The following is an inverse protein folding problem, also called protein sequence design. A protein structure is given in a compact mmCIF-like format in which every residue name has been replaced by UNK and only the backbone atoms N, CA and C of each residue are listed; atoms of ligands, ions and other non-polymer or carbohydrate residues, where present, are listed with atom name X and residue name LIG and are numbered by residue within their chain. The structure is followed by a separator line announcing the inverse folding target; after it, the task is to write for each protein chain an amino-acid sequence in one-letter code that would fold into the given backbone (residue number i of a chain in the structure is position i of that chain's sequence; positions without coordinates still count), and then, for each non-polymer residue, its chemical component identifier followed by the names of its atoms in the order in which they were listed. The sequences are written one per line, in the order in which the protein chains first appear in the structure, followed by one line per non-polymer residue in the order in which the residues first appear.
data_IF_320287078815
#
_entry.id   IF_320287078815
#
_cell.length_a   1.000
_cell.length_b   1.000
_cell.length_c   1.000
_cell.angle_alpha   90.00
_cell.angle_beta   90.00
_cell.angle_gamma   90.00
#
_symmetry.space_group_name_H-M   'P 1'
#
loop_
_entity.id
_entity.type
_entity.pdbx_description
1 polymer ?
#
# COMPACT_ATOMS: atom_id res chain seq x y z
N UNK A 1 6.75 10.75 11.11
CA UNK A 1 5.72 10.13 12.30
C UNK A 1 5.44 8.63 11.90
N UNK A 2 5.83 7.70 13.11
CA UNK A 2 5.26 6.37 12.54
C UNK A 2 3.72 5.70 13.56
N UNK A 3 2.99 5.07 12.80
CA UNK A 3 1.76 4.92 13.26
C UNK A 3 1.41 3.10 13.17
N UNK A 4 1.38 2.69 13.74
CA UNK A 4 0.93 0.99 13.56
C UNK A 4 -0.42 0.78 13.44
N UNK A 5 -0.34 0.11 12.32
CA UNK A 5 -1.78 -0.52 11.74
C UNK A 5 -1.79 -2.28 12.12
N UNK A 6 -3.08 -2.53 12.09
CA UNK A 6 -3.35 -3.65 12.40
C UNK A 6 -4.68 -4.60 12.09
N UNK A 7 -5.57 -3.49 11.78
CA UNK A 7 -6.91 -3.56 11.62
C UNK A 7 -7.49 -2.15 10.35
N UNK A 8 -8.54 -2.68 9.50
CA UNK A 8 -9.00 -1.64 8.37
C UNK A 8 -8.98 -0.73 8.97
N UNK A 9 -8.23 0.63 8.07
CA UNK A 9 -8.27 1.56 8.55
C UNK A 9 -8.29 2.68 7.43
N UNK A 10 -9.26 3.82 7.64
CA UNK A 10 -9.34 4.87 6.11
C UNK A 10 -8.57 6.00 6.56
N UNK A 11 -7.94 6.34 5.61
CA UNK A 11 -6.63 7.49 6.13
C UNK A 11 -7.23 8.77 5.83
N UNK A 12 -6.85 9.52 6.22
CA UNK A 12 -7.07 11.21 6.68
C UNK A 12 -6.72 12.10 5.67
N UNK A 13 -6.73 13.43 5.66
CA UNK A 13 -5.96 14.42 4.88
C UNK A 13 -4.46 14.43 5.90
N UNK A 14 -5.09 14.56 7.40
CA UNK A 14 -3.76 14.26 8.38
C UNK A 14 -2.21 13.46 8.55
N UNK A 15 -3.13 12.60 7.77
CA UNK A 15 -1.66 11.24 7.85
C UNK A 15 -0.99 11.53 6.80
N UNK A 16 -0.69 12.71 6.02
CA UNK A 16 0.24 12.33 5.05
C UNK A 16 1.36 12.66 5.95
N UNK A 17 3.04 12.26 5.00
CA UNK A 17 4.10 11.94 5.81
C UNK A 17 4.23 11.00 6.81
N UNK A 18 3.23 10.28 6.87
CA UNK A 18 3.59 9.21 8.10
C UNK A 18 3.85 8.15 7.83
N UNK A 19 4.34 7.30 8.10
CA UNK A 19 5.10 5.98 7.68
C UNK A 19 4.06 4.99 8.50
N UNK A 20 3.62 4.39 7.86
CA UNK A 20 2.40 3.17 8.83
C UNK A 20 3.27 1.98 8.92
N UNK A 21 3.55 1.50 9.78
CA UNK A 21 3.99 0.10 10.21
C UNK A 21 2.70 -1.13 10.32
N UNK A 22 2.55 -1.69 9.50
CA UNK A 22 1.94 -2.76 9.25
C UNK A 22 2.14 -4.04 10.01
N UNK A 23 1.08 -4.32 11.10
CA UNK A 23 1.21 -5.61 12.21
C UNK A 23 0.90 -6.73 11.32
N UNK A 24 1.13 -8.26 11.17
CA UNK A 24 0.12 -9.34 10.68
C UNK A 24 -0.92 -9.14 11.55
N UNK A 25 -1.63 -9.46 11.21
CA UNK A 25 -3.05 -10.27 12.25
C UNK A 25 -3.58 -11.31 11.63
N UNK A 26 -4.57 -12.05 12.61
CA UNK A 26 -5.47 -13.05 12.17
C UNK A 26 -6.41 -13.15 10.89
N UNK A 27 -6.61 -11.61 10.30
CA UNK A 27 -7.62 -11.62 9.56
C UNK A 27 -7.05 -10.10 8.45
N UNK A 28 -7.05 -10.39 6.97
CA UNK A 28 -7.15 -9.84 6.12
C UNK A 28 -8.13 -8.81 6.40
N UNK A 29 -7.08 -7.34 5.89
CA UNK A 29 -7.92 -6.24 5.98
C UNK A 29 -7.66 -5.10 5.25
N UNK A 30 -8.13 -3.84 4.83
CA UNK A 30 -7.93 -3.18 3.95
C UNK A 30 -7.25 -1.63 4.57
N UNK A 31 -6.84 -0.93 3.86
CA UNK A 31 -6.35 0.42 4.17
C UNK A 31 -6.21 1.28 3.35
N UNK A 32 -8.05 2.23 3.22
CA UNK A 32 -8.27 3.01 2.47
C UNK A 32 -7.21 4.28 2.23
N UNK A 33 -6.71 4.55 1.07
CA UNK A 33 -6.21 6.48 0.82
C UNK A 33 -7.30 7.10 0.79
N UNK A 34 -6.80 8.27 1.47
CA UNK A 34 -7.92 9.46 1.31
C UNK A 34 -9.11 9.43 0.23
N UNK A 35 -9.96 9.80 0.69
CA UNK A 35 -10.93 10.54 -0.92
C UNK A 35 -10.40 12.18 -0.90
N UNK A 36 -10.31 12.54 -2.28
CA UNK A 36 -9.43 14.00 -3.11
C UNK A 36 -8.43 14.16 -1.74
N UNK A 37 -7.39 13.44 -1.88
CA UNK A 37 -6.54 14.00 -1.23
C UNK A 37 -5.60 15.31 -1.73
N UNK A 38 -5.19 15.94 -1.17
CA UNK A 38 -4.82 17.81 -1.43
C UNK A 38 -2.92 17.08 -2.42
N UNK A 39 -2.85 17.75 -3.51
CA UNK A 39 -2.01 17.57 -3.87
C UNK A 39 -0.52 17.67 -3.68
N UNK A 40 0.34 16.47 -3.50
CA UNK A 40 1.12 16.02 -2.67
C UNK A 40 1.63 15.16 -1.65
N UNK A 41 -0.01 14.89 -1.05
CA UNK A 41 -0.31 14.29 -0.08
C UNK A 41 0.53 12.40 -0.40
N UNK A 42 1.25 12.05 0.46
CA UNK A 42 2.13 11.17 0.96
C UNK A 42 2.08 10.46 2.03
N UNK A 43 2.42 9.20 1.89
CA UNK A 43 2.56 8.24 2.72
C UNK A 43 3.51 6.67 2.55
N UNK A 44 4.04 6.43 3.34
CA UNK A 44 4.95 4.69 3.18
C UNK A 44 3.98 3.54 4.14
N UNK A 45 4.02 2.53 3.00
CA UNK A 45 3.84 1.43 4.03
C UNK A 45 4.84 0.09 4.36
N UNK A 46 5.06 0.00 5.63
CA UNK A 46 6.10 -0.80 5.73
C UNK A 46 5.29 -2.24 6.69
N UNK A 47 5.89 -3.36 5.83
CA UNK A 47 5.60 -4.35 6.72
C UNK A 47 6.71 -4.73 7.84
N UNK A 48 6.20 -4.62 8.84
CA UNK A 48 6.99 -5.13 10.41
C UNK A 48 7.02 -6.18 10.62
N UNK A 49 5.61 -6.56 10.51
CA UNK A 49 5.74 -8.13 11.19
C UNK A 49 5.96 -9.23 10.27
N UNK A 50 6.27 -10.63 10.53
CA UNK A 50 6.01 -11.82 9.16
C UNK A 50 4.20 -12.10 9.42
N UNK A 51 4.16 -12.18 7.57
CA UNK A 51 2.57 -11.82 7.35
C UNK A 51 2.47 -13.60 7.33
N UNK A 52 1.15 -13.90 7.28
CA UNK A 52 0.93 -15.69 7.51
C UNK A 52 -0.06 -15.88 6.49
N UNK A 53 -1.11 -16.12 5.86
CA UNK A 53 -1.90 -16.32 5.13
C UNK A 53 -2.98 -15.19 4.26
N UNK A 54 -2.97 -14.13 5.51
CA UNK A 54 -4.03 -12.85 4.77
C UNK A 54 -3.29 -12.13 4.10
N UNK A 55 -4.25 -11.79 3.13
CA UNK A 55 -3.77 -10.30 2.45
C UNK A 55 -3.97 -9.33 3.15
N UNK A 56 -3.07 -7.96 2.98
CA UNK A 56 -3.25 -6.48 3.48
C UNK A 56 -3.52 -5.94 1.95
N UNK A 57 -4.41 -5.18 1.81
CA UNK A 57 -5.05 -4.34 0.53
C UNK A 57 -4.53 -3.18 0.75
N UNK A 58 -3.92 -1.73 0.09
CA UNK A 58 -4.10 -0.69 -0.02
C UNK A 58 -4.99 -0.34 -0.92
N UNK A 59 -6.02 0.52 -0.72
CA UNK A 59 -6.82 0.83 -1.84
C UNK A 59 -7.41 1.81 -2.12
N UNK A 60 -7.39 2.45 -2.94
CA UNK A 60 -7.68 3.72 -3.70
C UNK A 60 -9.09 4.14 -3.46
N UNK A 61 -9.41 5.39 -3.01
CA UNK A 61 -10.92 5.50 -2.95
C UNK A 61 -11.50 5.61 -4.61
N UNK A 62 -12.91 5.40 -4.26
CA UNK A 62 -13.50 4.95 -5.38
C UNK A 62 -13.50 5.98 -6.64
N UNK A 63 -13.03 5.19 -7.99
CA UNK A 63 -12.66 6.39 -8.29
C UNK A 63 -11.50 7.24 -9.11
N UNK A 64 -10.59 6.59 -8.24
CA UNK A 64 -8.90 6.79 -7.80
C UNK A 64 -8.24 5.41 -8.49
N UNK A 65 -7.22 6.22 -9.31
CA UNK A 65 -6.70 4.84 -9.95
C UNK A 65 -5.27 4.67 -9.42
N UNK A 66 -4.42 4.17 -8.99
CA UNK A 66 -2.71 4.09 -8.44
C UNK A 66 -2.15 3.41 -10.26
N UNK A 67 -1.06 3.99 -10.32
CA UNK A 67 -0.11 3.14 -11.01
C UNK A 67 1.29 3.45 -10.88
N UNK A 68 2.26 3.28 -11.69
CA UNK A 68 4.15 2.61 -11.06
C UNK A 68 4.60 1.80 -10.86
N UNK A 69 5.27 1.40 -10.47
CA UNK A 69 6.36 0.49 -11.09
C UNK A 69 6.27 -0.87 -9.44
N UNK A 70 5.90 -1.87 -9.50
CA UNK A 70 6.55 -2.61 -8.27
C UNK A 70 7.84 -3.62 -8.88
N UNK A 71 8.93 -2.85 -7.66
CA UNK A 71 10.39 -3.72 -7.33
C UNK A 71 10.63 -4.90 -7.28
N UNK A 72 10.75 -5.94 -7.39
CA UNK A 72 11.00 -7.20 -7.19
C UNK A 72 11.99 -7.65 -7.83
N UNK A 73 12.46 -9.02 -7.80
CA UNK A 73 13.11 -10.23 -8.82
C UNK A 73 13.00 -9.77 -10.66
N UNK A 74 11.57 -9.44 -10.53
CA UNK A 74 11.03 -8.99 -11.77
C UNK A 74 10.05 -7.80 -11.77
N UNK A 75 11.17 -6.85 -12.28
CA UNK A 75 9.86 -5.90 -11.98
C UNK A 75 8.71 -5.90 -13.16
N UNK A 76 7.67 -5.27 -12.67
CA UNK A 76 6.28 -4.79 -13.24
C UNK A 76 5.86 -3.44 -13.43
N UNK A 77 5.16 -3.22 -14.23
CA UNK A 77 4.67 -1.69 -13.82
C UNK A 77 3.28 -2.22 -13.20
N UNK A 78 2.65 -0.99 -12.35
CA UNK A 78 1.43 -0.65 -12.03
C UNK A 78 0.45 0.06 -12.85
N UNK A 79 -0.44 -0.22 -13.48
CA UNK A 79 -1.22 -0.11 -14.24
C UNK A 79 -2.91 0.14 -13.98
N UNK A 80 -3.22 1.80 -13.73
CA UNK A 80 -4.85 1.86 -13.56
C UNK A 80 -5.46 1.17 -12.34
N UNK A 81 -4.22 0.15 -11.34
CA UNK A 81 -5.20 -0.33 -10.68
C UNK A 81 -5.77 0.06 -9.08
N UNK A 82 -7.04 -0.45 -9.24
CA UNK A 82 -7.67 -0.11 -7.70
C UNK A 82 -7.16 -0.49 -6.51
N UNK A 83 -5.74 -1.52 -6.04
CA UNK A 83 -5.64 -1.93 -5.02
C UNK A 83 -4.30 -2.41 -5.06
N UNK A 84 -3.23 -2.77 -4.16
CA UNK A 84 -2.06 -2.82 -3.73
C UNK A 84 -1.94 -4.03 -2.93
N UNK A 85 -1.54 -4.91 -3.11
CA UNK A 85 -1.68 -6.37 -2.20
C UNK A 85 -0.28 -6.50 -1.51
N UNK A 86 -0.28 -6.40 -0.24
CA UNK A 86 0.57 -7.60 0.40
C UNK A 86 0.33 -8.71 0.53
N UNK A 87 0.87 -9.87 -0.46
CA UNK A 87 0.44 -11.21 -0.48
C UNK A 87 0.29 -11.81 0.64
N UNK A 88 0.24 -12.44 1.42
CA UNK A 88 -0.25 -13.00 2.63
C UNK A 88 0.53 -14.45 2.41
N UNK A 89 1.70 -14.95 3.09
CA UNK A 89 2.08 -16.23 3.14
C UNK A 89 3.52 -15.74 1.88
N UNK A 90 3.66 -14.74 1.48
CA UNK A 90 4.74 -13.90 0.25
C UNK A 90 5.68 -13.15 0.18
N UNK A 91 4.93 -12.14 1.16
CA UNK A 91 5.23 -10.80 1.43
C UNK A 91 6.37 -11.25 3.17
N UNK A 92 7.76 -10.43 2.67
CA UNK A 92 8.76 -10.67 4.22
C UNK A 92 8.63 -9.14 4.54
N UNK A 93 9.11 -9.45 5.89
CA UNK A 93 9.21 -8.41 6.68
C UNK A 93 10.29 -7.21 6.22
N UNK A 94 10.08 -6.14 6.29
CA UNK A 94 10.65 -4.87 5.30
C UNK A 94 10.26 -4.51 3.94
N UNK A 95 9.38 -5.11 3.62
CA UNK A 95 8.39 -4.99 2.47
C UNK A 95 7.66 -3.72 2.24
N UNK A 96 7.76 -2.74 1.51
CA UNK A 96 6.89 -1.21 1.11
C UNK A 96 6.55 -1.02 0.49
N UNK A 97 5.53 -0.08 0.61
CA UNK A 97 4.63 0.15 -0.89
C UNK A 97 4.80 2.00 -0.19
N UNK A 98 5.56 3.21 -1.02
CA UNK A 98 5.40 4.21 -1.13
C UNK A 98 3.95 4.94 -2.59
N UNK A 99 3.49 5.59 -1.54
CA UNK A 99 2.13 6.30 -2.55
C UNK A 99 2.08 7.67 -2.37
N UNK A 100 1.73 8.81 -3.21
CA UNK A 100 1.98 10.13 -3.63
C UNK A 100 0.66 10.19 -4.54
N UNK A 101 0.15 11.62 -4.29
CA UNK A 101 -0.94 11.96 -4.90
C UNK A 101 -1.02 13.21 -5.47
N UNK A 102 -1.22 12.99 -6.98
CA UNK A 102 -0.55 14.31 -7.88
C UNK A 102 -1.80 14.91 -7.90
N UNK A 103 -3.11 14.74 -8.10
CA UNK A 103 -4.23 15.77 -8.43
C UNK A 103 -5.99 15.29 -7.51
N UNK A 104 -5.23 14.93 -6.75
CA UNK A 104 -6.59 13.89 -5.94
C UNK A 104 -7.10 13.12 -6.17
N UNK A 105 -6.96 12.10 -7.74
CA UNK A 105 -7.73 11.24 -7.95
C UNK A 105 -6.81 10.32 -8.54
N UNK A 106 -5.73 10.48 -8.59
CA UNK A 106 -4.20 9.85 -9.35
C UNK A 106 -3.05 9.86 -8.50
N UNK A 107 -2.75 8.47 -7.98
CA UNK A 107 -1.83 7.67 -6.92
C UNK A 107 -0.47 7.07 -7.79
N UNK A 108 0.71 7.84 -7.06
CA UNK A 108 1.62 6.95 -7.66
C UNK A 108 2.33 6.18 -6.79
N UNK A 109 2.60 5.16 -7.41
CA UNK A 109 2.89 4.17 -6.14
C UNK A 109 4.19 3.56 -6.62
N UNK A 110 5.60 3.16 -5.90
CA UNK A 110 6.47 2.07 -5.69
C UNK A 110 6.35 1.50 -4.80
N UNK A 111 6.55 0.17 -5.40
CA UNK A 111 6.36 -1.23 -4.05
C UNK A 111 7.76 -1.47 -4.18
N UNK A 112 8.53 -1.86 -3.00
CA UNK A 112 9.83 -2.63 -2.84
C UNK A 112 9.29 -3.95 -1.65
N UNK A 113 9.94 -5.33 -2.95
CA UNK A 113 9.61 -6.64 -1.81
C UNK A 113 10.72 -7.57 -2.04
N UNK A 114 11.14 -8.10 -0.87
CA UNK A 114 12.46 -8.80 -0.97
C UNK A 114 11.95 -10.11 -1.19
N UNK A 115 10.57 -10.44 -1.61
CA UNK A 115 9.91 -11.78 -2.61
C UNK A 115 9.33 -11.83 -3.74
N UNK A 116 9.63 -12.24 -4.85
CA UNK A 116 9.10 -12.12 -6.16
C UNK A 116 7.63 -12.50 -6.02
N UNK A 117 6.85 -11.22 -6.58
CA UNK A 117 5.48 -11.46 -6.29
C UNK A 117 5.05 -11.32 -4.63
N UNK A 118 5.90 -10.77 -3.66
CA UNK A 118 4.99 -10.07 -2.64
C UNK A 118 4.44 -9.10 -2.62
N UNK A 119 4.08 -8.29 -3.23
CA UNK A 119 3.54 -6.61 -3.42
C UNK A 119 2.97 -7.44 -5.31
N UNK A 120 1.86 -7.14 -5.51
CA UNK A 120 0.92 -7.26 -6.52
C UNK A 120 -0.17 -6.16 -6.32
N UNK A 121 -0.65 -5.81 -7.96
CA UNK A 121 -1.72 -5.04 -7.71
C UNK A 121 -2.93 -5.73 -8.60
N UNK A 122 -3.80 -4.82 -8.32
CA UNK A 122 -5.17 -5.16 -9.26
C UNK A 122 -6.32 -4.34 -9.31
N UNK A 123 -6.97 -4.71 -10.53
CA UNK A 123 -8.64 -3.54 -10.37
C UNK A 123 -8.69 -3.39 -12.08
#
# INVERSE_FOLDING_TARGET
KVEDIAAAKTLVEADSGKIFAIDADASAYDITLPANATTGWYCTFLMKDAHGSQDIDVVAATADTMQGVHVDASPTAITAADKITFVGGTCVVGDMVEVRCTDGTSWYCVTYSGANGGIVSSG
#
